data_IF_740469574728
#
_entry.id   IF_740469574728
#
_cell.length_a   1.000
_cell.length_b   1.000
_cell.length_c   1.000
_cell.angle_alpha   90.00
_cell.angle_beta   90.00
_cell.angle_gamma   90.00
#
_symmetry.space_group_name_H-M   'P 1'
#
loop_
_entity.id
_entity.type
_entity.pdbx_description
1 polymer ?
#
# COMPACT_ATOMS: atom_id res chain seq x y z
N UNK A 1 -4.57 -12.09 -12.65
CA UNK A 1 -4.29 -11.25 -11.83
C UNK A 1 -3.07 -10.98 -11.60
N UNK A 2 -2.24 -9.04 -11.99
CA UNK A 2 -1.47 -9.16 -11.31
C UNK A 2 -0.65 -8.52 -9.90
N UNK A 3 0.08 -8.68 -8.79
CA UNK A 3 0.56 -8.75 -7.59
C UNK A 3 1.42 -7.92 -7.13
N UNK A 4 0.98 -7.15 -6.34
CA UNK A 4 1.71 -6.11 -5.68
C UNK A 4 2.51 -6.28 -4.32
N UNK A 5 3.40 -5.92 -4.29
CA UNK A 5 4.02 -5.86 -2.05
C UNK A 5 4.11 -3.89 -1.97
N UNK A 6 3.41 -3.65 -0.73
CA UNK A 6 4.25 -2.89 -0.05
C UNK A 6 4.86 -3.33 0.73
N UNK A 7 6.27 -2.08 1.13
CA UNK A 7 7.00 -2.29 2.29
C UNK A 7 7.11 -0.81 2.83
N UNK A 8 7.85 -0.74 3.77
CA UNK A 8 8.02 0.40 4.21
C UNK A 8 9.28 0.32 4.89
N UNK A 9 10.19 1.55 4.55
CA UNK A 9 11.93 1.70 4.68
C UNK A 9 12.35 2.38 5.82
N UNK A 10 13.10 2.42 6.13
CA UNK A 10 13.58 3.29 7.38
C UNK A 10 12.88 4.03 9.00
N UNK A 11 13.04 5.01 9.53
CA UNK A 11 12.01 5.10 10.76
C UNK A 11 10.63 5.00 10.68
N UNK A 12 9.95 4.95 11.63
CA UNK A 12 8.54 5.23 11.13
C UNK A 12 8.18 6.72 11.02
N UNK A 13 6.80 7.35 10.38
CA UNK A 13 6.52 8.60 10.45
C UNK A 13 5.11 8.55 10.66
N UNK A 14 4.33 9.96 10.79
CA UNK A 14 3.32 10.06 10.78
C UNK A 14 2.31 10.00 9.05
N UNK A 15 1.36 9.14 8.97
CA UNK A 15 0.83 9.20 7.47
C UNK A 15 1.36 7.94 7.05
N UNK A 16 2.44 7.13 7.11
CA UNK A 16 2.90 5.54 6.89
C UNK A 16 1.62 4.92 6.48
N UNK A 17 0.70 4.71 7.89
CA UNK A 17 -0.33 3.48 7.68
C UNK A 17 -1.19 4.41 6.71
N UNK A 18 -0.92 5.47 6.28
CA UNK A 18 -2.73 6.24 5.52
C UNK A 18 -2.13 6.16 4.11
N UNK A 19 -0.59 6.09 3.86
CA UNK A 19 -0.11 5.82 2.37
C UNK A 19 -0.33 4.08 1.90
N UNK A 20 0.20 3.37 3.24
CA UNK A 20 -0.70 2.22 2.99
C UNK A 20 -1.65 1.58 2.44
N UNK A 21 -2.68 2.09 3.62
CA UNK A 21 -3.94 2.22 3.23
C UNK A 21 -4.41 2.09 1.88
N UNK A 22 -3.86 3.68 1.51
CA UNK A 22 -4.35 4.13 0.29
C UNK A 22 -4.02 3.32 -0.97
N UNK A 23 -2.45 2.97 -0.81
CA UNK A 23 -1.74 2.01 -2.47
C UNK A 23 -2.99 0.55 -1.95
N UNK A 24 -3.36 0.25 -1.28
CA UNK A 24 -3.52 -1.36 -0.52
C UNK A 24 -5.31 -0.92 -1.29
N UNK A 25 -5.94 0.00 -0.96
CA UNK A 25 -7.40 -0.06 -1.52
C UNK A 25 -7.37 0.61 -3.07
N UNK A 26 -6.23 1.01 -3.71
CA UNK A 26 -6.30 2.04 -4.72
C UNK A 26 -6.20 0.29 -5.99
N UNK A 27 -5.13 -0.59 -5.35
CA UNK A 27 -4.87 -2.02 -5.88
C UNK A 27 -6.29 -2.55 -6.13
N UNK A 28 -6.75 -3.00 -5.42
CA UNK A 28 -8.12 -3.31 -4.51
C UNK A 28 -9.02 -2.87 -5.71
N UNK A 29 -9.26 -1.47 -5.50
CA UNK A 29 -10.23 -0.78 -6.60
C UNK A 29 -9.65 -1.47 -8.23
N UNK A 30 -8.97 -1.54 -8.47
CA UNK A 30 -8.05 -2.25 -10.04
C UNK A 30 -7.78 -3.63 -10.21
N UNK A 31 -8.65 -4.47 -9.16
CA UNK A 31 -8.56 -6.12 -9.34
C UNK A 31 -7.13 -6.62 -9.37
N UNK A 32 -6.28 -5.68 -8.49
CA UNK A 32 -4.24 -6.33 -8.25
C UNK A 32 -5.11 -6.78 -7.06
N UNK A 33 -4.08 -7.55 -6.72
CA UNK A 33 -3.86 -8.87 -5.87
C UNK A 33 -2.74 -8.04 -4.88
#
# INVERSE_FOLDING_TARGET
MQRIGVLTSGGDSPGMNAAIRAVVRKAIYHGME
#
